data_IF_780715299536
#
_entry.id   IF_780715299536
#
_cell.length_a   1.000
_cell.length_b   1.000
_cell.length_c   1.000
_cell.angle_alpha   90.00
_cell.angle_beta   90.00
_cell.angle_gamma   90.00
#
_symmetry.space_group_name_H-M   'P 1'
#
loop_
_entity.id
_entity.type
_entity.pdbx_description
1 polymer ?
#
# COMPACT_ATOMS: atom_id res chain seq x y z
N UNK A 1 -73.80 -5.53 -26.88
CA UNK A 1 -72.22 -4.86 -27.23
C UNK A 1 -70.90 -5.53 -26.67
N UNK A 2 -70.28 -6.40 -26.75
CA UNK A 2 -69.42 -7.50 -25.87
C UNK A 2 -67.87 -6.33 -26.16
N UNK A 3 -67.64 -6.51 -25.10
CA UNK A 3 -65.83 -6.00 -24.95
C UNK A 3 -65.31 -7.40 -23.92
N UNK A 4 -64.89 -8.11 -25.07
CA UNK A 4 -63.36 -9.01 -24.21
C UNK A 4 -62.08 -8.12 -23.70
N UNK A 5 -62.28 -8.69 -22.32
CA UNK A 5 -61.32 -8.12 -21.59
C UNK A 5 -59.92 -9.36 -21.51
N UNK A 6 -58.98 -9.49 -22.08
CA UNK A 6 -58.09 -10.28 -22.17
C UNK A 6 -56.97 -10.32 -21.46
N UNK A 7 -57.20 -11.10 -20.32
CA UNK A 7 -56.17 -11.36 -19.20
C UNK A 7 -54.73 -11.81 -19.49
N UNK A 8 -53.68 -11.11 -19.64
CA UNK A 8 -52.20 -11.63 -19.70
C UNK A 8 -51.65 -12.22 -18.29
N UNK A 9 -51.85 -13.49 -18.63
CA UNK A 9 -50.92 -14.15 -17.76
C UNK A 9 -49.66 -13.94 -17.40
N UNK A 10 -48.79 -12.97 -16.82
CA UNK A 10 -47.75 -12.92 -16.43
C UNK A 10 -46.70 -14.57 -15.79
N UNK A 11 -46.08 -14.96 -16.57
CA UNK A 11 -45.66 -16.33 -15.87
C UNK A 11 -44.56 -15.92 -15.32
N UNK A 12 -44.18 -16.08 -14.12
CA UNK A 12 -42.93 -15.91 -13.08
C UNK A 12 -42.20 -16.56 -13.90
N UNK A 13 -41.29 -16.64 -14.25
CA UNK A 13 -39.86 -17.60 -14.18
C UNK A 13 -39.08 -17.53 -12.72
N UNK A 14 -39.57 -18.36 -12.09
CA UNK A 14 -38.99 -18.88 -11.31
C UNK A 14 -37.42 -19.56 -11.47
N UNK A 15 -36.31 -18.30 -11.65
CA UNK A 15 -35.21 -18.85 -11.55
C UNK A 15 -34.54 -19.47 -10.34
N UNK A 16 -34.49 -20.99 -10.64
CA UNK A 16 -34.06 -21.66 -9.67
C UNK A 16 -32.38 -21.83 -9.47
N UNK A 17 -31.82 -21.11 -8.60
CA UNK A 17 -30.73 -20.35 -8.12
C UNK A 17 -29.99 -21.90 -8.34
N UNK A 18 -30.25 -22.77 -8.38
CA UNK A 18 -29.21 -24.13 -8.34
C UNK A 18 -27.81 -23.70 -7.00
N UNK A 19 -27.68 -24.18 -6.14
CA UNK A 19 -26.78 -24.02 -4.95
C UNK A 19 -25.24 -24.79 -5.71
N UNK A 20 -24.51 -23.46 -6.46
CA UNK A 20 -23.57 -23.58 -6.90
C UNK A 20 -22.84 -24.23 -5.08
N UNK A 21 -22.18 -24.95 -4.79
CA UNK A 21 -21.43 -25.73 -3.90
C UNK A 21 -19.70 -24.60 -4.61
N UNK A 22 -20.26 -23.57 -3.95
CA UNK A 22 -18.92 -23.10 -3.89
C UNK A 22 -17.89 -23.66 -2.89
N UNK A 23 -17.04 -25.17 -3.11
CA UNK A 23 -16.04 -25.46 -2.59
C UNK A 23 -15.16 -24.11 -1.54
N UNK A 24 -15.22 -23.97 -0.40
CA UNK A 24 -14.69 -22.90 0.33
C UNK A 24 -13.10 -23.10 0.01
N UNK A 25 -12.09 -23.30 -0.99
CA UNK A 25 -11.02 -23.18 -1.37
C UNK A 25 -10.47 -22.13 -0.62
N UNK A 26 -9.22 -22.52 0.21
CA UNK A 26 -8.86 -21.63 1.58
C UNK A 26 -8.59 -20.29 1.21
N UNK A 27 -10.16 -19.27 0.48
CA UNK A 27 -9.45 -17.82 0.41
C UNK A 27 -9.13 -17.04 1.34
N UNK A 28 -7.96 -16.95 1.27
CA UNK A 28 -7.35 -16.10 2.98
C UNK A 28 -7.90 -14.93 2.71
N UNK A 29 -8.66 -15.03 3.56
CA UNK A 29 -9.58 -13.81 3.81
C UNK A 29 -8.34 -12.83 4.44
N UNK A 30 -8.76 -11.70 4.33
CA UNK A 30 -7.93 -10.49 4.62
C UNK A 30 -8.31 -9.52 6.10
N UNK A 31 -7.71 -10.05 6.81
CA UNK A 31 -8.37 -8.69 8.04
C UNK A 31 -7.09 -8.05 8.89
N UNK A 32 -6.76 -7.00 8.90
CA UNK A 32 -6.07 -6.03 9.46
C UNK A 32 -6.67 -5.04 9.78
N UNK A 33 -6.53 -4.55 11.22
CA UNK A 33 -6.75 -3.75 12.16
C UNK A 33 -5.54 -3.19 12.14
N UNK A 34 -5.47 -1.71 12.05
CA UNK A 34 -4.66 -1.04 12.43
C UNK A 34 -4.65 0.34 12.97
N UNK A 35 -4.01 0.95 14.53
CA UNK A 35 -4.17 2.07 14.87
C UNK A 35 -3.03 2.75 14.35
N UNK A 36 -3.83 4.03 13.41
CA UNK A 36 -3.12 5.01 13.14
C UNK A 36 -2.91 6.34 13.72
N UNK A 37 -3.40 6.48 14.74
CA UNK A 37 -3.20 7.48 15.55
C UNK A 37 -3.77 7.27 17.30
N UNK A 38 -3.72 8.10 18.05
CA UNK A 38 -4.58 7.72 19.53
C UNK A 38 -5.95 7.82 19.28
N UNK A 39 -6.32 8.54 18.29
CA UNK A 39 -7.96 8.77 17.92
C UNK A 39 -7.82 8.43 16.65
N UNK A 40 -7.35 7.74 15.64
CA UNK A 40 -7.31 6.85 13.97
C UNK A 40 -7.50 6.09 14.09
N UNK A 41 -8.29 4.95 13.79
CA UNK A 41 -8.20 3.75 13.72
C UNK A 41 -8.33 3.35 11.97
N UNK A 42 -8.33 2.06 11.33
CA UNK A 42 -8.73 1.65 10.39
C UNK A 42 -9.06 -0.04 10.17
N UNK A 43 -9.55 -0.47 9.21
CA UNK A 43 -9.65 -1.90 9.05
C UNK A 43 -9.65 -2.23 7.65
N UNK A 44 -8.66 -2.80 7.77
CA UNK A 44 -8.52 -3.36 6.38
C UNK A 44 -9.08 -5.09 5.63
N UNK A 45 -10.15 -4.89 5.05
CA UNK A 45 -11.40 -6.26 4.75
C UNK A 45 -10.70 -6.55 3.60
N UNK A 46 -10.26 -8.09 3.05
CA UNK A 46 -10.66 -8.35 1.37
C UNK A 46 -10.37 -9.86 1.70
N UNK A 47 -9.89 -10.35 -0.64
CA UNK A 47 -9.69 -11.59 -0.41
C UNK A 47 -8.75 -11.67 -1.67
N UNK A 48 -8.07 -12.99 -1.36
CA UNK A 48 -7.16 -13.04 -2.51
C UNK A 48 -8.05 -13.86 -3.62
N UNK A 49 -7.69 -13.22 -5.32
CA UNK A 49 -8.63 -13.61 -6.02
C UNK A 49 -8.14 -14.79 -6.75
N UNK A 50 -8.69 -15.32 -7.54
CA UNK A 50 -8.05 -16.97 -7.64
C UNK A 50 -8.11 -16.61 -9.28
N UNK A 51 -6.98 -15.96 -9.39
CA UNK A 51 -6.18 -15.52 -10.76
C UNK A 51 -4.56 -15.94 -11.13
N UNK A 52 -4.29 -16.26 -12.12
CA UNK A 52 -3.30 -16.40 -12.77
C UNK A 52 -1.71 -15.70 -11.63
N UNK A 53 -1.76 -14.58 -12.01
CA UNK A 53 -1.12 -13.34 -10.92
C UNK A 53 -1.79 -13.19 -10.05
N UNK A 54 -1.22 -13.37 -8.76
CA UNK A 54 -1.77 -12.98 -7.35
C UNK A 54 -2.51 -11.48 -7.35
N UNK A 55 -3.62 -11.45 -7.37
CA UNK A 55 -4.32 -10.69 -7.26
C UNK A 55 -4.93 -10.82 -5.51
N UNK A 56 -5.08 -9.22 -5.02
CA UNK A 56 -6.10 -8.76 -3.50
C UNK A 56 -6.77 -7.92 -4.15
N UNK A 57 -8.18 -7.96 -3.43
CA UNK A 57 -8.95 -7.07 -3.43
C UNK A 57 -9.45 -6.66 -2.37
N UNK A 58 -9.87 -5.67 -1.88
CA UNK A 58 -11.20 -5.22 -0.54
C UNK A 58 -11.43 -3.89 -0.43
N UNK A 59 -11.99 -3.79 0.64
CA UNK A 59 -12.33 -2.37 1.33
C UNK A 59 -11.12 -2.12 2.64
N UNK A 60 -10.97 -0.53 2.42
CA UNK A 60 -10.70 -0.11 4.02
C UNK A 60 -11.39 0.94 4.43
N UNK A 61 -11.73 0.61 5.30
CA UNK A 61 -12.68 1.57 6.44
C UNK A 61 -11.86 2.37 7.40
N UNK A 62 -11.76 3.36 7.34
CA UNK A 62 -11.22 4.29 8.59
C UNK A 62 -12.35 5.21 9.71
N UNK A 63 -11.67 5.31 10.56
CA UNK A 63 -12.65 5.70 11.79
C UNK A 63 -11.54 7.04 12.32
N UNK A 64 -11.74 8.41 12.76
CA UNK A 64 -11.16 9.48 12.90
C UNK A 64 -12.02 10.33 14.25
N UNK A 65 -11.46 10.77 15.73
CA UNK A 65 -12.26 11.28 16.35
C UNK A 65 -11.52 12.53 16.66
N UNK A 66 -12.34 13.33 17.02
CA UNK A 66 -11.64 14.78 17.74
C UNK A 66 -11.47 14.56 19.07
N UNK A 67 -10.64 15.54 19.38
CA UNK A 67 -10.67 16.10 21.06
C UNK A 67 -11.58 15.41 21.98
N UNK A 68 -13.15 15.69 21.56
CA UNK A 68 -14.13 15.61 22.54
C UNK A 68 -14.52 14.05 22.20
N UNK A 69 -14.14 13.35 21.66
CA UNK A 69 -14.40 11.97 21.00
C UNK A 69 -16.06 11.88 19.84
N UNK A 70 -16.15 12.77 19.38
CA UNK A 70 -16.84 12.91 18.97
C UNK A 70 -16.14 12.73 16.72
N UNK A 71 -17.08 11.67 16.17
CA UNK A 71 -16.36 11.00 14.94
C UNK A 71 -16.60 12.23 13.75
N UNK A 72 -15.24 12.54 13.48
CA UNK A 72 -14.96 13.93 12.44
C UNK A 72 -14.88 13.03 10.75
N UNK A 73 -14.20 11.65 11.17
CA UNK A 73 -14.23 10.97 9.31
C UNK A 73 -14.31 9.52 9.21
N UNK A 74 -14.71 9.09 8.24
CA UNK A 74 -15.25 7.71 8.32
C UNK A 74 -15.23 7.19 7.01
N UNK A 75 -13.55 7.66 6.38
CA UNK A 75 -13.32 7.08 4.99
C UNK A 75 -13.42 5.92 4.71
N UNK A 76 -13.92 5.58 3.44
CA UNK A 76 -14.18 4.19 2.62
C UNK A 76 -13.64 4.07 1.85
N UNK A 77 -12.62 3.15 1.55
CA UNK A 77 -11.81 3.37 0.38
C UNK A 77 -11.94 1.42 0.13
N UNK A 78 -11.90 1.78 -1.78
CA UNK A 78 -11.40 0.15 -2.13
C UNK A 78 -10.28 0.16 -2.37
N UNK A 79 -9.57 -1.15 -1.83
CA UNK A 79 -7.70 -1.34 -2.92
C UNK A 79 -7.63 -2.41 -3.63
N UNK A 80 -6.51 -2.51 -4.09
CA UNK A 80 -6.28 -3.40 -5.03
C UNK A 80 -5.07 -3.88 -4.68
N UNK A 81 -4.13 -5.14 -4.82
CA UNK A 81 -2.92 -5.13 -5.42
C UNK A 81 -3.03 -6.22 -5.82
N UNK A 82 -1.35 -6.31 -6.53
CA UNK A 82 -0.59 -6.82 -8.05
C UNK A 82 0.67 -7.73 -7.79
N UNK A 83 0.81 -8.80 -7.79
CA UNK A 83 2.21 -8.65 -8.00
C UNK A 83 2.40 -9.41 -9.53
N UNK A 84 3.13 -8.39 -10.25
CA UNK A 84 2.89 -8.29 -11.82
C UNK A 84 4.75 -9.41 -11.74
N UNK A 85 5.64 -9.43 -11.10
CA UNK A 85 6.55 -10.36 -10.85
C UNK A 85 7.04 -11.13 -9.44
N UNK A 86 7.35 -11.49 -9.42
CA UNK A 86 8.03 -11.92 -8.08
C UNK A 86 9.83 -12.90 -8.51
N UNK A 87 10.59 -12.53 -8.24
CA UNK A 87 11.92 -13.94 -8.66
C UNK A 87 12.45 -13.65 -7.37
N UNK A 88 12.82 -14.87 -7.09
CA UNK A 88 13.21 -15.19 -5.41
C UNK A 88 14.67 -16.21 -5.69
N UNK A 89 15.95 -15.53 -6.15
CA UNK A 89 16.50 -16.41 -6.86
C UNK A 89 17.97 -17.02 -5.83
N UNK A 90 19.17 -17.19 -5.29
CA UNK A 90 19.94 -16.81 -4.36
C UNK A 90 20.78 -15.85 -4.67
N UNK A 91 20.95 -15.09 -3.97
CA UNK A 91 21.36 -13.73 -4.14
C UNK A 91 20.97 -12.72 -4.56
N UNK A 92 19.42 -13.02 -5.13
CA UNK A 92 18.80 -11.83 -5.72
C UNK A 92 17.28 -12.28 -5.72
N UNK A 93 16.26 -11.20 -5.33
CA UNK A 93 15.10 -10.78 -4.86
C UNK A 93 14.69 -9.67 -6.00
N UNK A 94 13.89 -9.73 -6.55
CA UNK A 94 12.97 -8.89 -7.52
C UNK A 94 11.54 -9.23 -7.38
N UNK A 95 10.86 -7.92 -6.90
CA UNK A 95 9.17 -7.75 -6.81
C UNK A 95 8.52 -6.51 -7.90
N UNK A 96 8.04 -6.35 -8.24
CA UNK A 96 6.80 -5.51 -9.06
C UNK A 96 5.70 -5.65 -8.57
N UNK A 97 5.15 -4.75 -8.25
CA UNK A 97 3.73 -4.55 -7.74
C UNK A 97 2.92 -3.25 -7.81
N UNK A 98 1.60 -4.04 -8.24
CA UNK A 98 0.70 -2.82 -8.95
C UNK A 98 -0.51 -2.65 -7.46
N UNK A 99 -0.25 -1.40 -6.90
CA UNK A 99 -1.86 -1.15 -6.30
C UNK A 99 -2.52 -0.03 -6.73
N UNK A 100 -3.90 -0.16 -6.09
CA UNK A 100 -4.59 1.06 -6.22
C UNK A 100 -5.76 1.39 -5.37
N UNK A 101 -5.62 2.38 -5.30
CA UNK A 101 -6.55 2.77 -3.97
C UNK A 101 -7.40 3.68 -4.52
N UNK A 102 -8.75 3.56 -4.36
CA UNK A 102 -9.89 4.65 -4.35
C UNK A 102 -10.79 4.81 -3.09
N UNK A 103 -11.07 6.39 -3.23
CA UNK A 103 -11.27 6.84 -1.54
C UNK A 103 -13.50 6.77 -2.25
N UNK A 104 -13.99 6.16 -2.01
CA UNK A 104 -15.37 6.16 -2.27
C UNK A 104 -16.64 7.19 -1.97
N UNK A 105 -15.93 8.02 -0.97
CA UNK A 105 -16.56 9.42 -1.06
C UNK A 105 -16.28 10.65 -1.79
N UNK A 106 -14.98 10.54 -1.98
CA UNK A 106 -14.45 12.03 -2.54
C UNK A 106 -13.81 11.12 -4.17
N UNK A 107 -14.54 10.09 -4.48
CA UNK A 107 -14.14 9.68 -6.03
C UNK A 107 -12.23 9.72 -6.41
N UNK A 108 -11.60 10.25 -5.61
CA UNK A 108 -10.14 10.57 -5.17
C UNK A 108 -9.65 9.07 -5.50
N UNK A 109 -8.57 8.89 -6.45
CA UNK A 109 -7.85 7.48 -6.43
C UNK A 109 -6.44 7.97 -6.91
N UNK A 110 -5.84 6.46 -6.65
CA UNK A 110 -4.31 6.25 -7.07
C UNK A 110 -4.45 5.13 -7.23
N UNK A 111 -2.88 5.30 -7.82
CA UNK A 111 -2.25 3.99 -8.95
C UNK A 111 -0.66 4.30 -8.12
N UNK A 112 0.14 3.14 -7.75
CA UNK A 112 0.88 2.99 -7.11
C UNK A 112 1.34 1.73 -7.76
N UNK A 113 2.85 1.75 -8.44
CA UNK A 113 3.99 0.67 -8.71
C UNK A 113 4.45 0.76 -7.74
N UNK A 114 5.23 -0.42 -7.01
CA UNK A 114 6.63 -0.59 -6.20
C UNK A 114 7.57 -1.52 -6.86
N UNK A 115 8.87 -1.23 -7.24
CA UNK A 115 9.60 -1.84 -7.58
C UNK A 115 10.81 -2.19 -5.83
N UNK A 116 10.78 -3.48 -5.54
CA UNK A 116 12.03 -3.56 -4.82
C UNK A 116 13.01 -4.85 -5.63
N UNK A 117 14.10 -4.08 -5.29
CA UNK A 117 15.63 -5.49 -6.02
C UNK A 117 16.14 -5.43 -4.89
N UNK A 118 16.48 -6.59 -4.43
CA UNK A 118 17.30 -6.69 -3.29
C UNK A 118 18.70 -7.89 -4.35
N UNK A 119 20.21 -7.52 -4.08
CA UNK A 119 20.67 -8.38 -4.85
C UNK A 119 22.17 -8.42 -3.52
N UNK A 120 22.34 -9.56 -3.23
CA UNK A 120 23.86 -9.54 -2.58
C UNK A 120 25.27 -9.14 -3.72
N UNK A 121 25.89 -8.15 -4.02
CA UNK A 121 26.46 -7.48 -4.68
C UNK A 121 27.99 -8.11 -4.32
N UNK A 122 28.73 -8.44 -3.46
CA UNK A 122 29.76 -9.06 -2.91
C UNK A 122 29.67 -10.35 -1.27
N UNK A 123 30.49 -10.62 -0.49
CA UNK A 123 30.22 -11.60 -0.24
C UNK A 123 29.95 -10.77 0.93
N UNK A 124 30.31 -9.98 1.06
CA UNK A 124 30.27 -8.58 2.82
C UNK A 124 29.04 -7.58 2.48
N UNK A 125 28.32 -7.07 1.38
CA UNK A 125 27.77 -6.12 1.36
C UNK A 125 26.32 -6.84 0.39
N UNK A 126 25.41 -6.43 0.70
CA UNK A 126 23.75 -6.16 0.11
C UNK A 126 23.75 -5.05 -0.23
N UNK A 127 23.06 -5.11 -1.62
CA UNK A 127 22.57 -3.70 -2.07
C UNK A 127 20.67 -3.92 -2.48
N UNK A 128 20.15 -2.98 -1.55
CA UNK A 128 18.78 -2.83 -1.98
C UNK A 128 18.07 -1.68 -2.54
N UNK A 129 17.63 -1.50 -3.88
CA UNK A 129 16.28 -0.21 -4.43
C UNK A 129 15.18 -0.90 -4.24
N UNK A 130 14.77 0.25 -3.52
CA UNK A 130 12.89 0.55 -3.74
C UNK A 130 12.44 1.55 -4.95
N UNK A 131 11.59 1.23 -5.67
CA UNK A 131 11.18 2.47 -6.40
C UNK A 131 9.91 2.50 -6.09
N UNK A 132 9.26 3.78 -5.71
CA UNK A 132 7.60 3.98 -5.74
C UNK A 132 7.02 4.80 -6.76
N UNK A 133 6.69 4.59 -7.37
CA UNK A 133 5.35 5.85 -8.23
C UNK A 133 4.02 5.66 -8.15
N UNK A 134 3.67 6.60 -7.80
CA UNK A 134 2.39 6.96 -7.87
C UNK A 134 1.69 8.03 -8.32
N UNK A 135 0.73 7.75 -9.32
CA UNK A 135 -0.31 8.51 -9.78
C UNK A 135 -1.64 8.87 -9.27
N UNK A 136 -2.07 10.08 -8.60
CA UNK A 136 -3.23 10.65 -8.39
C UNK A 136 -3.97 11.11 -9.39
N UNK A 137 -5.38 10.59 -8.75
CA UNK A 137 -6.66 11.16 -9.27
C UNK A 137 -7.01 12.21 -8.19
N UNK A 138 -7.84 13.33 -8.10
CA UNK A 138 -8.07 14.02 -7.53
C UNK A 138 -9.91 14.11 -7.80
N UNK A 139 -10.93 13.07 -7.88
CA UNK A 139 -11.88 13.09 -7.27
C UNK A 139 -13.25 14.22 -7.57
N UNK A 140 -12.96 15.57 -6.54
CA UNK A 140 -12.95 16.81 -6.71
C UNK A 140 -13.22 17.86 -7.73
N UNK A 141 -11.60 17.61 -7.74
CA UNK A 141 -11.15 18.59 -9.34
C UNK A 141 -11.49 18.13 -10.19
N UNK A 142 -11.85 16.72 -10.49
CA UNK A 142 -11.92 16.41 -11.09
C UNK A 142 -9.98 15.81 -12.47
N UNK A 143 -9.18 15.92 -11.71
CA UNK A 143 -7.93 15.87 -12.19
C UNK A 143 -7.03 15.00 -12.24
N UNK A 144 -6.16 14.64 -12.99
CA UNK A 144 -4.96 14.11 -12.66
C UNK A 144 -3.48 15.16 -11.80
N UNK A 145 -3.52 14.72 -10.16
CA UNK A 145 -2.70 15.65 -9.55
C UNK A 145 -1.33 15.64 -9.51
N UNK A 146 -0.95 14.58 -10.72
CA UNK A 146 0.62 14.86 -10.16
C UNK A 146 0.87 13.19 -10.47
N UNK A 147 2.02 12.78 -10.33
CA UNK A 147 3.36 12.00 -10.30
C UNK A 147 4.52 12.27 -9.28
N UNK A 148 4.17 11.36 -8.30
CA UNK A 148 5.14 11.04 -7.07
C UNK A 148 5.72 9.82 -7.37
N UNK A 149 7.46 10.01 -7.46
CA UNK A 149 8.68 9.07 -7.16
C UNK A 149 9.34 8.92 -5.91
N UNK A 150 9.34 7.98 -5.13
CA UNK A 150 10.37 8.14 -4.28
C UNK A 150 11.02 6.87 -5.26
N UNK A 151 12.90 7.02 -4.62
CA UNK A 151 13.46 5.73 -4.75
C UNK A 151 14.48 6.01 -3.66
N UNK A 152 14.95 4.78 -3.26
CA UNK A 152 15.78 4.19 -2.50
C UNK A 152 16.95 3.59 -2.77
N UNK A 153 18.35 3.67 -2.30
CA UNK A 153 19.15 2.87 -2.06
C UNK A 153 19.74 2.80 -0.99
N UNK A 154 19.93 0.93 -0.72
CA UNK A 154 19.87 0.77 0.53
C UNK A 154 21.87 -0.20 0.38
N UNK A 155 22.29 0.24 1.11
CA UNK A 155 24.26 -0.76 1.12
C UNK A 155 24.40 -1.12 2.81
N UNK A 156 24.07 -2.09 2.65
CA UNK A 156 23.91 -3.16 3.63
C UNK A 156 25.46 -3.94 4.07
N UNK A 157 26.39 -3.82 4.70
CA UNK A 157 27.33 -4.49 5.24
C UNK A 157 27.03 -5.50 6.06
N UNK A 158 26.83 -6.70 5.72
CA UNK A 158 26.53 -8.42 5.93
C UNK A 158 27.14 -8.31 7.47
N UNK A 159 28.16 -8.27 7.85
CA UNK A 159 29.00 -8.62 9.08
C UNK A 159 29.04 -7.72 10.56
N UNK A 160 28.61 -6.26 9.74
CA UNK A 160 28.13 -5.16 11.27
C UNK A 160 26.84 -5.35 11.15
N UNK A 161 25.84 -5.15 10.49
CA UNK A 161 24.62 -4.49 10.19
C UNK A 161 24.16 -3.46 9.92
N UNK A 162 25.48 -2.41 9.10
CA UNK A 162 25.57 -1.24 9.01
C UNK A 162 25.25 -1.14 8.01
N UNK A 163 24.62 -0.07 7.76
CA UNK A 163 23.76 0.24 6.18
C UNK A 163 23.71 1.72 6.42
N UNK A 164 23.86 1.98 4.77
CA UNK A 164 23.87 3.44 4.33
C UNK A 164 22.61 3.48 3.23
N UNK A 165 21.94 4.79 3.20
CA UNK A 165 20.61 4.82 2.90
C UNK A 165 20.64 6.06 1.75
N UNK A 166 20.23 6.07 0.51
CA UNK A 166 20.13 7.18 0.50
C UNK A 166 18.59 7.19 -0.34
N UNK A 167 17.77 8.34 0.14
CA UNK A 167 16.10 8.33 -0.38
C UNK A 167 16.54 9.59 -1.33
N UNK A 168 15.55 9.58 -2.49
CA UNK A 168 14.99 11.00 -3.68
C UNK A 168 13.86 10.73 -3.61
N UNK A 169 13.37 11.86 -3.78
CA UNK A 169 11.73 11.70 -3.57
C UNK A 169 11.28 13.24 -4.47
N UNK A 170 10.13 12.90 -5.49
CA UNK A 170 10.02 14.16 -6.18
C UNK A 170 8.20 13.70 -6.07
N UNK A 171 7.11 15.54 -6.08
CA UNK A 171 6.45 15.14 -6.04
C UNK A 171 5.75 16.37 -6.75
N UNK A 172 4.67 16.29 -7.35
CA UNK A 172 3.52 17.38 -8.41
C UNK A 172 4.67 17.10 -9.79
N UNK A 173 4.72 15.76 -10.08
CA UNK A 173 5.17 15.77 -11.62
C UNK A 173 6.45 16.65 -11.76
N UNK A 174 7.41 16.34 -10.57
CA UNK A 174 8.63 17.10 -10.73
C UNK A 174 9.00 18.43 -10.14
N UNK A 175 7.70 19.06 -9.50
CA UNK A 175 7.81 20.55 -9.24
C UNK A 175 8.89 20.21 -7.56
N UNK A 176 8.47 19.41 -6.99
CA UNK A 176 8.59 19.37 -5.58
C UNK A 176 10.19 18.40 -5.44
N UNK A 177 11.05 18.38 -5.02
CA UNK A 177 12.13 17.29 -4.46
C UNK A 177 12.76 17.32 -3.19
N UNK A 178 13.12 16.17 -2.18
CA UNK A 178 13.61 15.95 -1.36
C UNK A 178 14.26 15.00 -1.43
N UNK A 179 15.48 15.04 -0.61
CA UNK A 179 16.51 13.81 -0.62
C UNK A 179 16.89 13.92 0.65
N UNK A 180 17.23 12.13 1.23
CA UNK A 180 17.87 12.13 2.36
C UNK A 180 19.19 10.97 2.12
N UNK A 181 19.65 11.43 2.91
CA UNK A 181 21.26 9.87 3.47
C UNK A 181 21.01 9.68 4.83
N UNK A 182 21.01 8.54 5.09
CA UNK A 182 20.90 7.70 6.33
C UNK A 182 22.26 6.65 6.97
N UNK A 183 22.30 6.81 7.92
CA UNK A 183 23.46 5.92 8.50
C UNK A 183 22.56 4.77 9.58
N UNK A 184 22.32 3.88 9.15
CA UNK A 184 21.68 2.79 10.06
C UNK A 184 22.57 1.61 10.70
N UNK A 185 22.78 1.84 11.96
CA UNK A 185 23.92 0.51 12.52
C UNK A 185 22.74 -0.04 13.50
N UNK A 186 22.84 -1.27 13.36
CA UNK A 186 22.12 -2.33 14.01
C UNK A 186 23.17 -2.69 15.22
N UNK A 187 22.96 -2.43 16.51
CA UNK A 187 23.55 -2.93 17.47
C UNK A 187 23.38 -3.99 18.15
N UNK A 188 21.90 -4.51 18.43
CA UNK A 188 21.70 -5.76 18.55
C UNK A 188 20.54 -6.07 17.79
N UNK A 189 20.18 -7.53 17.53
CA UNK A 189 18.68 -8.39 17.22
C UNK A 189 17.38 -7.37 17.33
N UNK A 190 17.56 -6.53 18.34
CA UNK A 190 16.39 -5.64 18.88
C UNK A 190 16.81 -4.40 19.05
N UNK A 191 17.55 -3.66 18.75
CA UNK A 191 18.41 -2.05 18.55
C UNK A 191 18.62 -1.56 17.78
N UNK A 192 18.53 -0.75 16.76
CA UNK A 192 18.91 -0.22 15.73
C UNK A 192 18.84 1.26 16.05
N UNK A 193 20.24 1.60 15.45
CA UNK A 193 20.07 3.37 15.54
C UNK A 193 20.61 3.74 14.35
N UNK A 194 19.64 4.66 13.52
CA UNK A 194 19.36 5.54 12.49
C UNK A 194 20.11 7.32 13.02
N UNK A 195 21.19 7.65 12.20
CA UNK A 195 21.22 8.90 12.23
C UNK A 195 20.93 9.54 10.85
N UNK A 196 20.02 10.48 10.49
CA UNK A 196 19.29 11.06 9.33
C UNK A 196 20.23 12.45 8.72
N UNK A 197 20.65 12.79 7.66
CA UNK A 197 20.35 14.07 6.71
C UNK A 197 19.12 14.37 5.97
N UNK A 198 18.13 15.04 6.69
CA UNK A 198 17.07 15.25 5.62
C UNK A 198 17.14 16.72 4.85
N UNK A 199 16.69 16.54 3.28
CA UNK A 199 16.48 17.78 2.97
C UNK A 199 14.93 17.63 2.07
N UNK A 200 13.94 18.45 3.03
CA UNK A 200 12.34 18.31 2.63
C UNK A 200 12.19 19.23 1.47
N UNK A 201 11.00 19.31 1.14
CA UNK A 201 10.55 19.75 -0.05
C UNK A 201 10.79 20.93 0.33
N UNK A 202 10.66 21.97 1.70
CA UNK A 202 10.83 23.18 1.73
C UNK A 202 12.43 23.81 1.50
N UNK A 203 13.25 22.68 1.12
CA UNK A 203 14.47 22.90 1.38
C UNK A 203 15.11 23.54 2.63
N UNK A 204 14.67 22.78 3.37
CA UNK A 204 15.36 22.72 4.75
C UNK A 204 16.14 21.22 4.75
N UNK A 205 17.65 21.97 5.54
CA UNK A 205 18.15 20.26 6.33
C UNK A 205 17.74 20.17 7.41
N UNK A 206 17.24 19.09 7.83
CA UNK A 206 16.86 18.58 9.43
C UNK A 206 17.96 17.33 9.60
N UNK A 207 18.83 17.29 10.65
CA UNK A 207 19.38 16.33 11.21
C UNK A 207 18.13 15.49 11.75
N UNK A 208 18.58 14.26 12.12
CA UNK A 208 17.74 13.20 12.98
C UNK A 208 18.01 12.13 13.60
N UNK A 209 18.12 11.64 14.54
CA UNK A 209 18.81 10.74 15.20
C UNK A 209 17.78 9.55 16.03
N UNK A 210 17.47 8.47 15.42
CA UNK A 210 16.26 8.00 16.44
C UNK A 210 16.95 6.67 15.72
N UNK A 211 16.30 5.86 17.62
CA UNK A 211 16.58 4.31 17.97
C UNK A 211 15.39 3.93 18.12
N UNK A 212 15.41 2.20 17.39
CA UNK A 212 14.29 1.97 17.28
C UNK A 212 14.58 0.42 17.96
N UNK A 213 13.72 0.44 19.32
CA UNK A 213 13.78 -1.44 19.98
C UNK A 213 12.60 -2.06 19.77
N UNK A 214 12.86 -3.37 19.69
CA UNK A 214 11.59 -4.41 19.15
C UNK A 214 11.93 -5.02 20.17
N UNK A 215 10.45 -5.20 21.10
CA UNK A 215 10.22 -6.18 22.50
C UNK A 215 9.49 -7.62 21.32
N UNK A 216 10.09 -9.32 21.55
CA UNK A 216 9.17 -9.79 21.23
C UNK A 216 8.67 -11.10 22.40
N UNK A 217 7.86 -11.06 22.59
CA UNK A 217 7.10 -11.81 23.71
C UNK A 217 6.85 -13.03 22.84
#
# INVERSE_FOLDING_TARGET
MLVKILGTLAAASLILLSPVEVKAQERGLIWAPAKNSDRSYSARLGTKLPTETPLRAGLEMGMSASEGGAVVDTPVKFWGDMTLMSTNLPGVKIARDVGILMNALTGSAAVTMTMTQKRVATADFDVESNRNVTLRYDGHSQQWSGLDVTQSLRLTRSATGTAFVLTGASRETFDEFSSSVALEQKLSDNLTVTGSFDRGFEDRFRPAVHANYKIRW
#
